data_IF_347935206899
#
_entry.id   IF_347935206899
#
_cell.length_a   1.000
_cell.length_b   1.000
_cell.length_c   1.000
_cell.angle_alpha   90.00
_cell.angle_beta   90.00
_cell.angle_gamma   90.00
#
_symmetry.space_group_name_H-M   'P 1'
#
loop_
_entity.id
_entity.type
_entity.pdbx_description
1 polymer ?
#
# COMPACT_ATOMS: atom_id res chain seq x y z
N UNK A 1 19.75 -57.42 -54.97
CA UNK A 1 18.09 -57.71 -54.40
C UNK A 1 18.01 -56.56 -53.26
N UNK A 2 17.58 -55.73 -53.50
CA UNK A 2 17.44 -54.52 -52.86
C UNK A 2 16.07 -54.43 -52.19
N UNK A 3 16.28 -54.82 -50.79
CA UNK A 3 14.70 -54.90 -50.20
C UNK A 3 14.81 -55.29 -48.99
N UNK A 4 15.11 -54.69 -48.05
CA UNK A 4 14.93 -54.76 -46.10
C UNK A 4 15.16 -53.52 -45.71
N UNK A 5 16.51 -52.98 -45.96
CA UNK A 5 16.93 -51.81 -44.51
C UNK A 5 16.00 -50.46 -44.29
N UNK A 6 14.97 -50.39 -45.47
CA UNK A 6 14.00 -48.56 -45.22
C UNK A 6 13.35 -48.69 -44.71
N UNK A 7 12.94 -49.37 -43.38
CA UNK A 7 11.69 -49.43 -42.82
C UNK A 7 12.00 -48.81 -41.17
N UNK A 8 13.17 -49.71 -40.90
CA UNK A 8 13.74 -49.43 -39.39
C UNK A 8 14.15 -47.60 -39.07
N UNK A 9 13.91 -47.17 -40.09
CA UNK A 9 14.80 -45.16 -39.83
C UNK A 9 13.41 -44.84 -39.99
N UNK A 10 12.27 -45.29 -39.73
CA UNK A 10 11.12 -43.62 -39.27
C UNK A 10 10.34 -43.93 -38.13
N UNK A 11 10.86 -45.16 -37.51
CA UNK A 11 10.40 -45.64 -35.88
C UNK A 11 10.85 -44.70 -35.13
N UNK A 12 12.03 -44.09 -35.16
CA UNK A 12 13.09 -43.90 -33.57
C UNK A 12 13.03 -41.98 -33.79
N UNK A 13 11.99 -41.36 -34.62
CA UNK A 13 11.36 -40.21 -34.50
C UNK A 13 10.40 -39.61 -34.11
N UNK A 14 9.36 -40.61 -33.71
CA UNK A 14 8.10 -40.17 -32.68
C UNK A 14 8.14 -39.89 -31.22
N UNK A 15 9.47 -39.52 -30.87
CA UNK A 15 9.95 -39.28 -29.41
C UNK A 15 10.45 -38.13 -29.13
N UNK A 16 9.88 -37.37 -30.41
CA UNK A 16 10.24 -35.76 -29.97
C UNK A 16 8.95 -35.04 -29.43
N UNK A 17 8.49 -35.26 -28.08
CA UNK A 17 7.96 -34.33 -27.44
C UNK A 17 7.73 -33.07 -27.85
N UNK A 18 6.27 -32.27 -27.81
CA UNK A 18 6.43 -31.08 -27.63
C UNK A 18 5.14 -31.60 -26.42
N UNK A 19 6.80 -31.17 -24.67
CA UNK A 19 5.86 -30.86 -24.16
C UNK A 19 4.82 -30.09 -23.81
N UNK A 20 3.77 -30.64 -23.05
CA UNK A 20 2.25 -29.45 -22.92
C UNK A 20 2.96 -28.28 -22.45
N UNK A 21 3.30 -27.37 -22.86
CA UNK A 21 3.23 -26.52 -21.98
C UNK A 21 1.43 -26.43 -21.46
N UNK A 22 1.92 -26.83 -19.94
CA UNK A 22 0.92 -26.61 -18.76
C UNK A 22 1.19 -24.84 -18.84
N UNK A 23 0.75 -23.80 -19.24
CA UNK A 23 0.34 -22.77 -18.69
C UNK A 23 -0.68 -23.16 -17.20
N UNK A 24 0.41 -23.15 -16.30
CA UNK A 24 0.14 -22.62 -14.90
C UNK A 24 -0.49 -21.28 -15.14
N UNK A 25 -1.97 -21.48 -15.42
CA UNK A 25 -2.51 -20.08 -14.86
C UNK A 25 -1.99 -20.28 -13.63
N UNK A 26 -1.41 -18.71 -13.31
CA UNK A 26 -1.66 -18.10 -12.26
C UNK A 26 -2.65 -17.62 -11.50
N UNK A 27 -3.41 -18.57 -11.01
CA UNK A 27 -4.28 -18.12 -10.38
C UNK A 27 -4.15 -16.87 -9.37
N UNK A 28 -4.35 -15.84 -9.91
CA UNK A 28 -4.22 -14.44 -9.10
C UNK A 28 -5.51 -14.64 -8.21
N UNK A 29 -5.90 -15.92 -7.63
CA UNK A 29 -6.89 -15.89 -6.64
C UNK A 29 -6.32 -14.57 -5.63
N UNK A 30 -7.04 -13.39 -5.86
CA UNK A 30 -7.56 -12.64 -4.62
C UNK A 30 -7.86 -13.43 -3.27
N UNK A 31 -6.72 -12.96 -3.01
CA UNK A 31 -6.20 -12.90 -1.55
C UNK A 31 -6.96 -12.13 -0.78
N UNK A 32 -8.10 -11.77 -1.22
CA UNK A 32 -9.38 -10.63 -0.31
C UNK A 32 -8.52 -10.46 1.39
N UNK A 33 -7.22 -10.69 1.47
CA UNK A 33 -6.62 -10.82 2.61
C UNK A 33 -7.03 -10.19 3.43
N UNK A 34 -8.11 -10.65 4.46
CA UNK A 34 -9.38 -9.53 5.66
C UNK A 34 -8.01 -10.12 6.97
N UNK A 35 -6.82 -9.81 6.39
CA UNK A 35 -5.74 -10.13 7.47
C UNK A 35 -5.14 -8.78 7.90
N UNK A 36 -5.51 -8.07 7.32
CA UNK A 36 -5.25 -6.71 7.49
C UNK A 36 -5.43 -6.33 9.92
N UNK A 37 -4.79 -6.85 10.22
CA UNK A 37 -4.44 -6.99 11.78
C UNK A 37 -4.25 -4.96 11.26
N UNK A 38 -4.77 -4.03 11.93
CA UNK A 38 -5.17 -3.04 12.47
C UNK A 38 -3.68 -2.93 13.11
N UNK A 39 -2.47 -2.42 12.07
CA UNK A 39 -0.82 -2.27 13.02
C UNK A 39 -1.46 -0.96 14.02
N UNK A 40 -2.17 -1.10 15.29
CA UNK A 40 -1.94 0.09 16.21
C UNK A 40 -0.76 0.66 16.39
N UNK A 41 -1.19 2.48 15.99
CA UNK A 41 -0.13 3.23 16.84
C UNK A 41 0.73 2.93 18.01
N UNK A 42 1.65 2.17 17.57
CA UNK A 42 3.02 2.07 19.08
C UNK A 42 3.00 3.16 19.63
N UNK A 43 3.29 4.43 19.68
CA UNK A 43 3.93 5.74 20.09
C UNK A 43 2.78 6.85 19.83
N UNK A 44 2.91 7.50 21.23
CA UNK A 44 2.15 8.92 21.01
C UNK A 44 3.25 10.52 20.51
N UNK A 45 3.20 10.66 19.25
CA UNK A 45 4.04 11.77 19.54
C UNK A 45 3.79 13.16 20.77
N UNK A 46 2.81 13.45 20.65
CA UNK A 46 2.26 14.40 20.97
C UNK A 46 0.80 14.28 22.10
N UNK A 47 0.93 14.82 23.30
CA UNK A 47 -0.21 14.63 24.26
C UNK A 47 -1.31 14.91 24.00
N UNK A 48 -1.26 16.17 23.03
CA UNK A 48 -2.36 16.68 22.32
C UNK A 48 -3.45 15.62 21.00
N UNK A 49 -2.42 15.00 20.94
CA UNK A 49 -2.97 13.30 19.75
C UNK A 49 -3.89 12.66 20.69
N UNK A 50 -4.53 12.59 22.02
CA UNK A 50 -5.25 12.23 23.17
C UNK A 50 -6.84 13.28 22.91
N UNK A 51 -6.54 14.01 22.06
CA UNK A 51 -8.21 15.19 22.13
C UNK A 51 -8.83 14.63 21.22
N UNK A 52 -8.82 13.52 20.24
CA UNK A 52 -9.79 13.42 19.21
C UNK A 52 -9.70 11.83 19.29
N UNK A 53 -10.53 11.66 18.83
CA UNK A 53 -10.67 9.61 18.45
C UNK A 53 -10.80 9.70 17.00
N UNK A 54 -9.97 8.56 16.82
CA UNK A 54 -9.94 8.47 14.97
C UNK A 54 -10.53 7.36 15.08
N UNK A 55 -11.40 7.66 14.32
CA UNK A 55 -12.28 6.52 13.98
C UNK A 55 -12.05 5.67 12.42
N UNK A 56 -11.31 6.04 11.55
CA UNK A 56 -11.40 5.54 10.15
C UNK A 56 -9.90 6.37 9.48
N UNK A 57 -8.78 6.10 8.79
CA UNK A 57 -8.08 6.59 7.91
C UNK A 57 -8.02 5.58 6.76
N UNK A 58 -8.10 6.62 5.65
CA UNK A 58 -7.90 6.08 4.34
C UNK A 58 -6.65 6.62 3.67
N UNK A 59 -5.93 5.34 3.81
CA UNK A 59 -4.36 5.36 3.08
C UNK A 59 -4.59 5.57 1.67
N UNK A 60 -3.86 5.99 0.65
CA UNK A 60 -3.82 6.04 -0.65
C UNK A 60 -2.70 6.03 -1.30
N UNK A 61 -1.42 4.91 -0.98
CA UNK A 61 -0.01 4.82 -1.56
C UNK A 61 0.11 5.03 -2.97
N UNK A 62 0.74 5.90 -3.78
CA UNK A 62 1.52 5.96 -5.04
C UNK A 62 2.72 4.63 -5.04
N UNK A 63 3.09 3.90 -5.33
CA UNK A 63 4.24 3.03 -5.09
C UNK A 63 4.37 3.15 -7.53
N UNK A 64 6.09 2.72 -7.26
CA UNK A 64 7.12 2.33 -7.83
C UNK A 64 8.00 1.61 -8.49
N UNK A 65 8.36 0.99 -9.40
CA UNK A 65 9.46 -0.55 -9.22
C UNK A 65 10.34 0.11 -9.37
N UNK A 66 10.81 1.67 -9.41
CA UNK A 66 12.30 2.72 -9.80
C UNK A 66 13.23 2.71 -8.60
N UNK A 67 12.33 2.98 -7.69
CA UNK A 67 12.73 3.43 -6.11
C UNK A 67 11.98 2.85 -5.31
N UNK A 68 12.12 3.55 -3.86
CA UNK A 68 11.43 3.34 -2.79
C UNK A 68 10.88 4.85 -2.37
N UNK A 69 10.48 5.13 -3.25
CA UNK A 69 9.74 6.60 -2.81
C UNK A 69 8.49 6.08 -2.69
N UNK A 70 8.03 6.86 -1.67
CA UNK A 70 6.46 6.79 -1.78
C UNK A 70 5.59 8.02 -1.94
N UNK A 71 4.82 8.35 -2.33
CA UNK A 71 3.90 9.14 -2.82
C UNK A 71 2.02 8.81 -2.49
N UNK A 72 1.57 9.74 -1.78
CA UNK A 72 0.00 9.32 -1.66
C UNK A 72 -0.42 10.54 -0.71
N UNK A 73 -2.12 10.23 -0.14
CA UNK A 73 -2.81 10.94 0.26
C UNK A 73 -3.58 9.86 1.74
N UNK A 74 -3.83 10.66 2.54
CA UNK A 74 -4.31 10.23 3.87
C UNK A 74 -5.75 11.18 4.21
N UNK A 75 -6.87 10.12 4.43
CA UNK A 75 -7.99 10.96 5.27
C UNK A 75 -8.26 10.22 6.45
N UNK A 76 -8.27 11.49 7.11
CA UNK A 76 -8.43 11.15 8.53
C UNK A 76 -10.19 11.05 9.05
N UNK A 77 -10.96 10.56 9.59
CA UNK A 77 -12.33 10.98 10.13
C UNK A 77 -12.28 10.65 11.58
N UNK A 78 -11.82 11.93 12.48
CA UNK A 78 -11.51 12.12 13.84
C UNK A 78 -12.39 12.80 14.19
N UNK A 79 -13.59 12.32 15.15
CA UNK A 79 -14.14 13.01 16.86
C UNK A 79 -13.31 13.56 17.67
N UNK A 80 -13.48 14.82 17.72
CA UNK A 80 -13.10 15.25 18.97
C UNK A 80 -13.16 15.05 20.27
N UNK A 81 -12.74 14.23 21.36
CA UNK A 81 -12.72 13.84 22.51
C UNK A 81 -12.61 14.99 23.67
N UNK A 82 -11.88 15.85 23.37
CA UNK A 82 -11.59 16.91 24.28
C UNK A 82 -11.97 18.37 23.94
N UNK A 83 -12.99 18.99 24.27
CA UNK A 83 -13.31 20.38 24.61
C UNK A 83 -12.02 21.49 24.01
N UNK A 84 -11.24 21.32 24.47
CA UNK A 84 -9.78 22.08 24.45
C UNK A 84 -9.07 22.26 23.37
N UNK A 85 -9.79 21.12 22.39
CA UNK A 85 -9.17 20.74 21.22
C UNK A 85 -9.51 22.28 19.61
N UNK A 86 -8.32 22.70 19.84
CA UNK A 86 -8.17 23.90 19.47
C UNK A 86 -7.04 23.64 17.80
N UNK A 87 -6.34 22.66 17.47
CA UNK A 87 -5.59 22.34 16.28
C UNK A 87 -5.65 21.05 16.27
N UNK A 88 -5.50 20.20 15.52
CA UNK A 88 -5.08 18.73 14.82
C UNK A 88 -3.48 18.73 15.16
N UNK A 89 -3.41 17.51 16.08
CA UNK A 89 -1.90 17.37 16.04
C UNK A 89 -1.88 15.88 15.87
N UNK A 90 -0.94 15.43 14.43
CA UNK A 90 -0.77 14.15 14.22
C UNK A 90 0.99 13.92 14.37
N UNK A 91 1.58 12.76 14.57
CA UNK A 91 2.94 12.10 14.11
C UNK A 91 3.22 11.74 12.56
N UNK A 92 3.86 12.37 12.10
CA UNK A 92 4.26 11.92 11.04
C UNK A 92 6.00 12.37 10.46
N UNK A 93 6.77 11.42 10.22
CA UNK A 93 7.99 11.20 9.74
C UNK A 93 8.78 12.36 8.73
N UNK A 94 9.84 13.38 9.56
CA UNK A 94 10.31 14.22 8.86
C UNK A 94 10.71 14.60 7.35
N UNK A 95 11.13 12.91 7.43
CA UNK A 95 11.20 12.34 5.53
C UNK A 95 10.49 12.18 4.60
N UNK A 96 8.88 12.50 5.27
CA UNK A 96 8.01 12.39 4.13
C UNK A 96 7.26 13.98 4.35
N UNK A 97 6.99 14.65 2.92
CA UNK A 97 6.46 16.10 2.90
C UNK A 97 5.52 16.05 2.73
N UNK A 98 4.89 17.17 3.10
CA UNK A 98 3.12 17.78 2.97
C UNK A 98 2.87 18.38 1.66
N UNK A 99 2.43 18.09 0.48
CA UNK A 99 2.13 19.31 0.02
C UNK A 99 1.11 20.32 -0.18
N UNK A 100 0.21 19.96 0.94
CA UNK A 100 -1.29 20.25 0.86
C UNK A 100 -2.28 19.50 2.39
N UNK A 101 -2.48 20.48 3.43
CA UNK A 101 -3.64 19.77 4.64
C UNK A 101 -5.00 20.68 4.41
N UNK A 102 -6.10 19.61 4.14
CA UNK A 102 -7.38 20.20 4.30
C UNK A 102 -8.00 19.65 5.62
N UNK A 103 -8.87 20.08 6.15
CA UNK A 103 -9.65 20.31 7.32
C UNK A 103 -11.19 20.68 6.81
N UNK A 104 -11.94 19.62 6.77
CA UNK A 104 -13.87 19.53 6.41
C UNK A 104 -13.74 20.42 5.05
N UNK A 105 -12.89 19.80 4.08
CA UNK A 105 -12.51 20.55 2.84
C UNK A 105 -11.77 21.68 2.67
N UNK A 106 -11.51 22.20 3.63
CA UNK A 106 -11.23 23.88 3.44
C UNK A 106 -9.26 23.76 3.57
N UNK A 107 -8.59 24.28 3.05
CA UNK A 107 -6.99 24.39 2.78
C UNK A 107 -6.63 25.16 4.23
N UNK A 108 -6.28 24.50 4.79
CA UNK A 108 -5.28 25.05 5.92
C UNK A 108 -4.07 24.85 6.56
N UNK A 109 -3.13 25.70 6.71
CA UNK A 109 -1.80 25.92 6.75
C UNK A 109 -1.21 25.05 7.74
N UNK A 110 0.17 24.70 8.03
CA UNK A 110 0.46 23.67 9.20
C UNK A 110 1.27 23.65 10.05
N UNK A 111 2.16 23.83 10.73
CA UNK A 111 3.38 23.99 11.26
C UNK A 111 4.00 22.72 11.73
N UNK A 112 5.07 22.26 11.72
CA UNK A 112 5.83 20.82 12.09
C UNK A 112 7.25 21.35 12.81
N UNK A 113 7.22 20.61 13.88
CA UNK A 113 8.51 20.51 14.50
C UNK A 113 9.01 19.11 14.85
N UNK A 114 10.21 18.82 13.63
CA UNK A 114 10.50 17.20 13.98
C UNK A 114 9.56 16.32 13.29
N UNK A 115 9.11 15.09 13.99
CA UNK A 115 7.84 14.33 13.81
C UNK A 115 6.31 14.75 14.15
N UNK A 116 6.21 15.98 14.60
CA UNK A 116 4.45 16.54 15.04
C UNK A 116 4.48 17.26 13.64
N UNK A 117 3.01 17.58 13.52
CA UNK A 117 2.45 18.00 12.46
C UNK A 117 1.37 19.08 13.31
N UNK A 118 1.22 19.91 13.16
CA UNK A 118 -0.08 20.93 13.73
C UNK A 118 -0.76 21.54 12.72
N UNK A 119 -2.23 21.19 13.03
CA UNK A 119 -2.79 21.96 12.08
C UNK A 119 -4.12 23.07 12.56
N UNK A 120 -3.99 24.35 12.81
CA UNK A 120 -4.78 25.23 13.11
C UNK A 120 -6.47 25.05 12.81
N UNK A 121 -7.29 24.22 14.02
CA UNK A 121 -8.65 24.51 13.48
C UNK A 121 -9.57 25.66 13.61
N UNK A 122 -9.77 26.57 12.77
CA UNK A 122 -10.49 27.71 12.59
C UNK A 122 -12.05 27.45 12.41
#
# INVERSE_FOLDING_TARGET
MIRTIRIFSIILSIFILPHCFISKAHACQHAHAKTGKKQLKTTIADAREDYYDLKYTKLTIALNNMNTNVAGSVVNYAVVSNALMNEYVFELLSTLQIDSVYVNNQLCTYTRVANVVTVPLS
#
